data_IF_596604920657
#
_entry.id   IF_596604920657
#
_cell.length_a   1.000
_cell.length_b   1.000
_cell.length_c   1.000
_cell.angle_alpha   90.00
_cell.angle_beta   90.00
_cell.angle_gamma   90.00
#
_symmetry.space_group_name_H-M   'P 1'
#
loop_
_entity.id
_entity.type
_entity.pdbx_description
1 polymer ?
#
# COMPACT_ATOMS: atom_id res chain seq x y z
N UNK A 1 -19.07 -23.88 0.62
CA UNK A 1 -17.92 -23.68 0.71
C UNK A 1 -17.82 -23.07 2.25
N UNK A 2 -16.30 -23.18 2.71
CA UNK A 2 -16.41 -23.54 4.32
C UNK A 2 -15.76 -22.13 4.89
N UNK A 3 -16.52 -21.47 5.74
CA UNK A 3 -16.10 -20.53 6.17
C UNK A 3 -14.82 -20.55 6.78
N UNK A 4 -14.59 -21.13 7.64
CA UNK A 4 -13.08 -21.31 7.75
C UNK A 4 -11.69 -20.92 6.75
N UNK A 5 -12.17 -20.96 5.98
CA UNK A 5 -11.36 -20.47 4.52
C UNK A 5 -11.08 -18.82 4.40
N UNK A 6 -12.39 -18.36 4.61
CA UNK A 6 -12.04 -16.55 4.45
C UNK A 6 -11.83 -16.21 5.65
N UNK A 7 -11.90 -16.45 6.95
CA UNK A 7 -11.24 -16.38 8.16
C UNK A 7 -9.69 -16.47 8.22
N UNK A 8 -9.38 -17.89 7.51
CA UNK A 8 -7.70 -18.27 7.72
C UNK A 8 -7.21 -17.33 6.56
N UNK A 9 -8.02 -17.12 5.92
CA UNK A 9 -7.00 -15.86 4.47
C UNK A 9 -7.10 -14.62 5.19
N UNK A 10 -8.39 -14.46 5.81
CA UNK A 10 -7.89 -12.93 6.41
C UNK A 10 -7.20 -12.64 7.69
N UNK A 11 -7.31 -13.46 8.64
CA UNK A 11 -6.18 -13.90 9.38
C UNK A 11 -4.65 -14.08 9.40
N UNK A 12 -4.62 -14.76 8.19
CA UNK A 12 -3.25 -14.79 7.60
C UNK A 12 -2.43 -13.31 7.01
N UNK A 13 -3.45 -13.01 6.34
CA UNK A 13 -3.12 -11.73 5.91
C UNK A 13 -2.97 -10.28 6.55
N UNK A 14 -3.14 -10.51 7.78
CA UNK A 14 -3.24 -9.82 9.01
C UNK A 14 -2.16 -9.77 10.25
N UNK A 15 -1.82 -11.04 9.92
CA UNK A 15 -0.41 -11.61 10.37
C UNK A 15 0.39 -11.08 9.76
N UNK A 16 0.66 -11.74 8.36
CA UNK A 16 1.31 -11.15 7.51
C UNK A 16 1.86 -9.49 7.46
N UNK A 17 0.87 -8.24 7.49
CA UNK A 17 0.94 -7.12 7.40
C UNK A 17 1.50 -6.78 8.76
N UNK A 18 1.15 -7.41 10.26
CA UNK A 18 1.46 -6.38 11.38
C UNK A 18 3.06 -7.08 11.03
N UNK A 19 4.20 -8.76 11.02
CA UNK A 19 5.01 -8.55 10.81
C UNK A 19 5.89 -7.59 10.33
N UNK A 20 5.12 -7.52 8.86
CA UNK A 20 5.92 -6.72 7.79
C UNK A 20 6.11 -4.97 8.15
N UNK A 21 4.86 -4.89 8.90
CA UNK A 21 5.05 -3.30 9.97
C UNK A 21 6.21 -3.32 10.98
N UNK A 22 6.07 -4.84 11.70
CA UNK A 22 7.45 -4.52 12.66
C UNK A 22 8.54 -4.78 12.11
N UNK A 23 8.63 -5.54 11.15
CA UNK A 23 9.86 -5.50 10.18
C UNK A 23 10.57 -3.66 9.64
N UNK A 24 9.50 -3.04 9.39
CA UNK A 24 9.47 -1.88 9.03
C UNK A 24 10.60 -1.07 10.34
N UNK A 25 9.57 -0.93 11.32
CA UNK A 25 9.86 -0.38 11.99
C UNK A 25 11.55 -0.85 13.36
N UNK A 26 11.62 -2.12 12.92
CA UNK A 26 12.94 -2.22 13.51
C UNK A 26 13.66 -1.87 12.59
N UNK A 27 13.33 -1.62 11.64
CA UNK A 27 15.04 -1.46 10.38
C UNK A 27 14.55 0.10 10.41
N UNK A 28 13.75 0.90 11.41
CA UNK A 28 13.73 2.54 11.26
C UNK A 28 13.57 2.94 9.95
N UNK A 29 12.49 2.42 9.37
CA UNK A 29 11.50 2.77 8.08
C UNK A 29 10.60 3.41 8.31
N UNK A 30 10.17 4.44 8.18
CA UNK A 30 8.97 5.23 8.40
C UNK A 30 7.95 5.35 7.46
N UNK A 31 7.77 4.35 7.13
CA UNK A 31 6.09 3.97 6.34
C UNK A 31 5.55 2.85 6.93
N UNK A 32 3.87 2.81 6.67
CA UNK A 32 3.45 1.75 6.84
C UNK A 32 3.23 0.84 5.82
N UNK A 33 2.73 -0.12 5.67
CA UNK A 33 2.43 -1.32 5.03
C UNK A 33 1.59 -0.85 3.83
N UNK A 34 0.54 0.01 3.98
CA UNK A 34 -0.21 0.26 3.01
C UNK A 34 0.77 1.52 2.29
N UNK A 35 1.24 2.36 2.79
CA UNK A 35 2.35 3.16 2.01
C UNK A 35 3.28 2.26 1.07
N UNK A 36 3.72 1.34 1.72
CA UNK A 36 4.88 -0.03 0.89
C UNK A 36 3.98 -0.08 -0.11
N UNK A 37 2.93 -0.79 -0.39
CA UNK A 37 1.95 -0.97 -1.28
C UNK A 37 1.74 -0.53 -2.45
N UNK A 38 1.36 1.09 -1.99
CA UNK A 38 1.29 1.40 -3.25
C UNK A 38 2.44 2.50 -4.45
N UNK A 39 3.61 2.36 -3.01
CA UNK A 39 5.15 2.71 -3.33
C UNK A 39 5.31 1.60 -4.61
N UNK A 40 5.38 0.67 -3.99
CA UNK A 40 5.83 -0.93 -4.86
C UNK A 40 4.70 -0.88 -6.05
N UNK A 41 3.34 -0.62 -6.02
CA UNK A 41 2.52 -0.58 -7.03
C UNK A 41 3.51 0.11 -8.45
N UNK A 42 3.72 1.31 -7.80
CA UNK A 42 3.95 2.43 -8.46
C UNK A 42 5.56 2.39 -8.98
N UNK A 43 6.23 1.33 -8.50
CA UNK A 43 7.95 1.18 -8.71
C UNK A 43 7.97 0.11 -9.86
N UNK A 44 6.72 -0.80 -9.54
CA UNK A 44 6.75 -2.21 -10.88
C UNK A 44 6.32 -1.69 -12.16
N UNK A 45 5.02 -0.78 -11.96
CA UNK A 45 4.07 -0.68 -13.02
C UNK A 45 4.41 1.00 -13.54
N UNK A 46 5.11 1.44 -12.72
CA UNK A 46 5.05 3.35 -13.50
C UNK A 46 4.07 3.63 -12.95
N UNK A 47 4.35 5.42 -14.08
CA UNK A 47 3.15 5.81 -13.44
C UNK A 47 1.68 5.76 -13.96
N UNK A 48 0.79 5.33 -13.13
CA UNK A 48 -0.38 5.10 -13.39
C UNK A 48 -1.36 6.28 -12.93
N UNK A 49 -2.90 6.13 -13.05
CA UNK A 49 -3.68 6.94 -12.90
C UNK A 49 -4.37 6.25 -11.64
N UNK A 50 -4.85 7.03 -10.65
CA UNK A 50 -5.54 6.74 -9.46
C UNK A 50 -6.31 5.67 -9.57
N UNK A 51 -7.50 5.47 -10.75
CA UNK A 51 -8.28 4.68 -11.11
C UNK A 51 -7.31 3.01 -10.97
N UNK A 52 -6.29 2.81 -12.04
CA UNK A 52 -5.69 1.72 -11.91
C UNK A 52 -4.70 1.74 -10.65
N UNK A 53 -4.33 3.01 -9.76
CA UNK A 53 -3.83 2.59 -8.54
C UNK A 53 -4.72 2.08 -7.64
N UNK A 54 -6.12 2.35 -7.64
CA UNK A 54 -6.94 1.84 -6.63
C UNK A 54 -7.21 0.11 -6.83
N UNK A 55 -7.40 -0.36 -8.18
CA UNK A 55 -7.74 -1.49 -8.63
C UNK A 55 -6.43 -2.04 -8.45
N UNK A 56 -5.23 -1.73 -8.48
CA UNK A 56 -4.07 -2.85 -8.41
C UNK A 56 -3.85 -2.95 -6.72
N UNK A 57 -4.16 -1.81 -6.13
CA UNK A 57 -3.86 -2.03 -4.74
C UNK A 57 -5.21 -2.40 -3.68
N UNK A 58 -6.41 -2.75 -4.54
CA UNK A 58 -7.58 -3.09 -3.77
C UNK A 58 -8.07 -2.32 -2.59
N UNK A 59 -7.57 -0.39 -3.17
CA UNK A 59 -7.97 0.17 -2.34
C UNK A 59 -8.61 1.36 -2.64
N UNK A 60 -9.34 2.35 -1.81
CA UNK A 60 -10.96 2.66 -2.24
C UNK A 60 -9.80 4.60 -2.91
N UNK A 61 -11.00 4.83 -3.36
CA UNK A 61 -10.26 6.44 -3.94
C UNK A 61 -9.56 7.32 -2.72
N UNK A 62 -10.13 7.81 -1.46
CA UNK A 62 -9.87 8.39 -0.85
C UNK A 62 -8.68 7.91 0.33
N UNK A 63 -8.73 6.58 0.13
CA UNK A 63 -7.47 5.73 0.69
C UNK A 63 -6.29 6.01 0.23
N UNK A 64 -6.47 5.84 -0.94
CA UNK A 64 -5.12 5.75 -1.97
C UNK A 64 -4.43 7.38 -2.16
N UNK A 65 -5.65 8.39 -2.50
CA UNK A 65 -5.26 9.97 -2.07
C UNK A 65 -4.39 10.39 -0.91
N UNK A 66 -4.88 10.16 0.16
CA UNK A 66 -4.21 9.75 1.27
C UNK A 66 -2.58 9.88 1.39
N UNK A 67 -2.70 7.89 1.06
CA UNK A 67 -1.46 7.61 0.90
C UNK A 67 -0.15 8.65 -0.25
N UNK A 68 -0.86 8.65 -0.90
CA UNK A 68 -0.08 9.50 -2.04
C UNK A 68 0.76 10.70 -1.34
N UNK A 69 -0.49 11.52 -1.08
CA UNK A 69 -0.36 12.68 -0.09
C UNK A 69 1.05 12.77 0.81
N UNK A 70 1.06 11.54 1.79
CA UNK A 70 1.66 11.75 2.35
C UNK A 70 3.18 10.96 2.42
N UNK A 71 2.96 10.23 1.09
CA UNK A 71 4.64 9.51 0.26
C UNK A 71 4.77 10.70 -0.34
N UNK A 72 4.14 11.71 -0.58
CA UNK A 72 4.89 13.55 -1.23
C UNK A 72 5.35 14.14 -0.53
N UNK A 73 4.70 14.03 1.13
CA UNK A 73 5.27 14.54 1.65
C UNK A 73 6.34 14.46 1.97
N UNK A 74 6.78 12.99 2.34
CA UNK A 74 7.84 12.49 2.87
C UNK A 74 8.78 12.83 1.78
N UNK A 75 8.81 12.75 0.60
CA UNK A 75 9.18 13.18 -0.39
C UNK A 75 10.31 11.75 -1.42
N UNK A 76 9.26 10.52 -0.79
CA UNK A 76 9.57 9.38 -1.23
C UNK A 76 9.48 9.22 -2.66
N UNK A 77 8.13 9.86 -2.93
CA UNK A 77 7.47 9.57 -4.57
C UNK A 77 7.28 11.10 -5.20
N UNK A 78 7.42 11.30 -6.69
CA UNK A 78 7.19 12.78 -6.81
C UNK A 78 5.99 12.48 -7.43
N UNK A 79 5.33 13.87 -7.97
CA UNK A 79 4.17 14.03 -8.75
C UNK A 79 4.64 14.49 -10.39
N UNK A 80 4.43 13.89 -11.08
CA UNK A 80 4.46 14.14 -12.40
C UNK A 80 4.07 15.24 -12.74
N UNK A 81 4.38 16.36 -13.74
CA UNK A 81 3.21 17.36 -14.28
C UNK A 81 2.33 16.42 -15.63
N UNK A 82 2.50 15.43 -16.27
CA UNK A 82 2.06 14.81 -16.76
C UNK A 82 0.72 14.31 -16.19
N UNK A 83 0.51 13.34 -14.60
CA UNK A 83 -0.11 13.25 -13.90
C UNK A 83 -1.46 13.45 -13.40
#
# INVERSE_FOLDING_TARGET
MNFNYGFILESTAKKIKLELQRKFNELGIDITVDQWVVMHELHVHGTQNQVSLCEHCAKDAPTITRIIELLLKKEIVNRDACS
#
